data_IF_799266865878
#
_entry.id   IF_799266865878
#
_cell.length_a   1.000
_cell.length_b   1.000
_cell.length_c   1.000
_cell.angle_alpha   90.00
_cell.angle_beta   90.00
_cell.angle_gamma   90.00
#
_symmetry.space_group_name_H-M   'P 1'
#
loop_
_entity.id
_entity.type
_entity.pdbx_description
1 polymer ?
#
# COMPACT_ATOMS: atom_id res chain seq x y z
N UNK A 1 19.78 5.41 0.98
CA UNK A 1 19.10 5.15 2.63
C UNK A 1 17.63 5.60 2.01
N UNK A 2 16.69 4.98 2.21
CA UNK A 2 15.48 5.36 2.19
C UNK A 2 14.77 5.46 3.13
N UNK A 3 14.19 6.86 3.63
CA UNK A 3 13.47 7.28 4.83
C UNK A 3 11.79 7.56 4.38
N UNK A 4 10.74 7.00 5.29
CA UNK A 4 9.92 7.78 5.42
C UNK A 4 10.01 9.07 6.66
N UNK A 5 9.20 9.82 6.04
CA UNK A 5 8.78 10.54 7.16
C UNK A 5 7.30 11.09 7.49
N UNK A 6 6.80 11.60 8.92
CA UNK A 6 5.56 11.20 9.37
C UNK A 6 4.64 12.50 8.65
N UNK A 7 3.52 13.03 8.99
CA UNK A 7 2.98 13.92 9.05
C UNK A 7 3.51 15.12 9.50
N UNK A 8 3.22 16.71 9.00
CA UNK A 8 3.61 17.62 9.93
C UNK A 8 2.91 18.23 11.11
N UNK A 9 3.71 18.26 12.27
CA UNK A 9 2.50 18.93 13.42
C UNK A 9 1.71 20.18 12.91
N UNK A 10 0.41 20.15 13.89
CA UNK A 10 -0.21 19.29 14.33
C UNK A 10 -1.19 18.70 13.72
N UNK A 11 -1.28 17.52 13.87
CA UNK A 11 -1.82 16.66 12.80
C UNK A 11 -3.46 16.65 12.36
N UNK A 12 -3.94 17.25 12.83
CA UNK A 12 -5.91 17.91 12.73
C UNK A 12 -6.23 19.16 12.83
N UNK A 13 -5.36 20.41 12.57
CA UNK A 13 -4.99 21.35 12.12
C UNK A 13 -4.29 21.55 11.83
N UNK A 14 -4.30 22.40 10.49
CA UNK A 14 -3.94 22.68 9.22
C UNK A 14 -3.49 24.60 9.25
N UNK A 15 -4.69 24.95 9.99
CA UNK A 15 -4.65 26.23 9.38
C UNK A 15 -3.34 26.91 9.53
N UNK A 16 -2.36 27.06 10.89
CA UNK A 16 -1.74 27.92 10.84
C UNK A 16 -0.02 27.09 10.11
N UNK A 17 -0.45 26.10 9.19
CA UNK A 17 0.66 25.67 8.52
C UNK A 17 0.30 25.94 6.97
N UNK A 18 0.17 26.91 6.79
CA UNK A 18 -0.47 26.94 4.65
C UNK A 18 0.50 26.17 4.11
N UNK A 19 0.07 25.77 2.87
CA UNK A 19 0.86 24.96 1.49
C UNK A 19 1.02 23.78 1.98
N UNK A 20 1.71 22.92 1.13
CA UNK A 20 1.88 21.85 0.80
C UNK A 20 3.43 21.32 2.02
N UNK A 21 3.26 21.31 3.01
CA UNK A 21 4.19 21.17 4.54
C UNK A 21 4.93 20.19 3.79
N UNK A 22 5.83 20.41 3.00
CA UNK A 22 7.02 19.91 2.55
C UNK A 22 8.20 19.89 3.82
N UNK A 23 8.53 18.68 3.85
CA UNK A 23 9.13 17.22 3.59
C UNK A 23 8.23 16.29 4.41
N UNK A 24 6.94 16.80 4.98
CA UNK A 24 5.72 15.83 5.41
C UNK A 24 5.20 15.50 4.58
N UNK A 25 4.84 13.79 5.10
CA UNK A 25 4.50 12.32 4.16
C UNK A 25 5.36 11.98 3.24
N UNK A 26 6.67 12.14 3.36
CA UNK A 26 8.05 12.04 2.03
C UNK A 26 8.30 10.83 2.57
N UNK A 27 8.67 10.37 0.91
CA UNK A 27 9.84 8.79 0.88
C UNK A 27 10.87 9.41 0.40
N UNK A 28 11.92 9.74 1.28
CA UNK A 28 12.92 10.30 1.03
C UNK A 28 13.81 9.56 0.96
N UNK A 29 14.93 9.18 -0.26
CA UNK A 29 16.01 8.73 -0.66
C UNK A 29 17.17 9.68 -0.53
N UNK A 30 18.04 8.85 0.44
CA UNK A 30 19.19 9.64 1.13
C UNK A 30 20.65 9.00 0.71
N UNK A 31 21.59 9.82 0.05
CA UNK A 31 22.79 8.92 0.17
C UNK A 31 23.31 8.81 1.47
N UNK A 32 23.50 7.35 1.86
CA UNK A 32 23.82 6.77 2.90
C UNK A 32 25.71 7.55 3.79
N UNK A 33 26.34 7.78 3.10
CA UNK A 33 27.27 8.35 3.60
C UNK A 33 27.72 10.34 3.68
N UNK A 34 26.48 10.96 3.19
CA UNK A 34 26.57 12.40 3.28
C UNK A 34 25.55 12.44 3.66
N UNK A 35 24.27 12.14 3.84
CA UNK A 35 23.00 12.51 4.21
C UNK A 35 22.65 13.36 3.53
N UNK A 36 23.06 13.39 1.94
CA UNK A 36 22.47 14.26 0.92
C UNK A 36 21.44 13.91 0.39
N UNK A 37 20.23 14.66 0.25
CA UNK A 37 19.27 14.26 -0.88
C UNK A 37 19.36 14.11 -2.48
N UNK A 38 18.76 12.68 -2.65
CA UNK A 38 18.83 11.73 -4.18
C UNK A 38 17.93 12.73 -4.08
N UNK A 39 16.26 12.14 -4.05
CA UNK A 39 15.32 12.45 -4.47
C UNK A 39 14.07 12.24 -3.20
N UNK A 40 13.17 13.08 -3.64
CA UNK A 40 12.06 12.46 -2.63
C UNK A 40 10.52 12.18 -3.11
N UNK A 41 9.34 11.75 -2.99
CA UNK A 41 8.32 11.89 -3.10
C UNK A 41 7.40 12.11 -2.30
N UNK A 42 6.38 13.18 -2.14
CA UNK A 42 5.67 13.57 -1.04
C UNK A 42 4.01 12.28 -1.67
N UNK A 43 3.57 11.71 -0.83
CA UNK A 43 2.26 10.89 -0.89
C UNK A 43 1.10 11.67 -0.29
N UNK A 44 0.98 12.63 0.36
CA UNK A 44 -0.05 13.54 0.92
C UNK A 44 0.66 14.91 0.90
N UNK A 45 -0.56 15.63 0.12
CA UNK A 45 -0.11 17.77 0.07
C UNK A 45 -0.88 17.35 1.35
N UNK A 46 -0.58 18.79 2.22
CA UNK A 46 -1.06 19.66 3.57
C UNK A 46 -2.55 18.55 4.07
N UNK A 47 -1.86 17.43 5.00
CA UNK A 47 -2.20 16.51 5.62
C UNK A 47 -3.21 17.21 6.83
N UNK A 48 -4.59 16.65 6.79
CA UNK A 48 -5.25 17.63 8.08
C UNK A 48 -5.94 16.43 8.36
N UNK A 49 -5.11 14.61 8.66
CA UNK A 49 -6.30 13.81 8.84
C UNK A 49 -5.05 13.03 8.76
N UNK A 50 -3.93 13.18 10.08
CA UNK A 50 -2.85 11.86 10.37
C UNK A 50 -2.62 11.14 8.99
N UNK A 51 -2.42 11.26 7.70
CA UNK A 51 -2.13 10.27 6.11
C UNK A 51 -0.95 9.95 6.44
N UNK A 52 0.14 10.07 7.60
CA UNK A 52 1.07 9.84 7.58
C UNK A 52 1.99 8.56 6.99
N UNK A 53 3.22 8.04 6.47
CA UNK A 53 3.64 6.75 5.86
C UNK A 53 4.50 6.36 6.85
N UNK A 54 3.08 5.28 7.71
CA UNK A 54 4.14 4.66 8.66
C UNK A 54 4.54 3.15 8.55
N UNK A 55 4.37 2.92 7.33
CA UNK A 55 5.06 2.12 6.49
C UNK A 55 6.96 1.69 6.30
N UNK A 56 7.58 0.90 7.04
CA UNK A 56 8.95 1.28 6.10
C UNK A 56 8.41 0.54 4.51
N UNK A 57 10.14 1.50 4.27
CA UNK A 57 10.11 1.35 2.75
C UNK A 57 10.48 -0.10 2.31
N UNK A 58 10.01 -0.77 1.49
CA UNK A 58 10.11 -2.11 0.97
C UNK A 58 11.22 -1.81 -0.35
N UNK A 59 12.60 -2.58 -0.50
CA UNK A 59 12.97 -2.64 -1.20
C UNK A 59 12.54 -4.34 -2.08
N UNK A 60 12.04 -4.22 -3.57
CA UNK A 60 11.83 -4.83 -4.41
C UNK A 60 12.57 -4.96 -5.99
N UNK A 61 12.59 -6.55 -6.60
CA UNK A 61 12.75 -5.84 -7.75
C UNK A 61 11.09 -6.62 -8.18
N UNK A 62 10.85 -5.66 -9.39
CA UNK A 62 9.48 -5.70 -9.90
C UNK A 62 9.55 -5.81 -11.37
N UNK A 63 9.11 -6.85 -12.31
CA UNK A 63 9.02 -7.13 -13.30
C UNK A 63 7.80 -6.28 -13.81
N UNK A 64 7.93 -5.07 -14.70
CA UNK A 64 7.56 -3.86 -15.07
C UNK A 64 8.00 -3.98 -16.40
N UNK A 65 6.81 -4.04 -17.61
CA UNK A 65 6.56 -4.09 -18.77
C UNK A 65 8.08 -4.55 -19.11
N UNK A 66 7.99 -6.11 -19.04
CA UNK A 66 9.00 -7.27 -19.13
C UNK A 66 10.26 -6.81 -18.72
N UNK A 67 11.10 -6.02 -18.40
CA UNK A 67 12.22 -5.54 -17.66
C UNK A 67 11.84 -6.03 -15.52
N UNK A 68 13.07 -6.32 -15.53
CA UNK A 68 13.27 -6.31 -14.19
C UNK A 68 13.61 -4.52 -13.21
N UNK A 69 13.25 -4.05 -12.81
CA UNK A 69 13.67 -2.90 -12.21
C UNK A 69 13.50 -3.16 -10.65
N UNK A 70 14.91 -2.99 -10.26
CA UNK A 70 14.90 -2.43 -8.74
C UNK A 70 14.53 -1.45 -8.23
N UNK A 71 12.98 -1.55 -7.43
CA UNK A 71 12.08 -0.69 -6.89
C UNK A 71 12.11 -0.41 -5.70
N UNK A 72 11.80 0.98 -4.86
CA UNK A 72 11.20 0.99 -3.28
C UNK A 72 9.85 1.09 -3.72
N UNK A 73 9.07 0.39 -2.54
CA UNK A 73 7.85 0.50 -2.65
C UNK A 73 7.59 0.73 -1.33
N UNK A 74 6.13 1.74 -0.66
CA UNK A 74 5.60 2.01 -0.01
C UNK A 74 4.62 2.25 0.30
N UNK A 75 3.96 1.66 1.46
CA UNK A 75 2.36 1.28 1.38
C UNK A 75 2.08 2.76 3.00
N UNK A 76 0.90 3.45 2.01
CA UNK A 76 0.63 4.46 2.90
C UNK A 76 -0.97 3.91 3.58
N UNK A 77 -1.07 4.73 4.76
CA UNK A 77 -2.47 4.80 5.74
C UNK A 77 -3.72 5.22 4.92
N UNK A 78 -3.49 5.22 3.40
CA UNK A 78 -4.51 5.54 2.58
C UNK A 78 -4.85 4.46 1.87
N UNK A 79 -3.96 3.28 2.34
CA UNK A 79 -4.08 1.98 1.23
C UNK A 79 -3.78 2.00 0.06
N UNK A 80 -2.84 2.87 -0.44
CA UNK A 80 -1.86 3.24 -1.39
C UNK A 80 -1.01 2.62 -1.54
N UNK A 81 -0.54 1.98 -2.46
CA UNK A 81 0.88 1.08 -3.02
C UNK A 81 1.70 2.32 -3.44
N UNK A 82 2.92 2.73 -3.44
CA UNK A 82 3.45 3.81 -4.36
C UNK A 82 5.29 3.14 -4.73
N UNK A 83 5.36 2.55 -6.05
CA UNK A 83 6.80 1.82 -6.40
C UNK A 83 7.68 3.07 -7.12
N UNK A 84 8.52 2.90 -6.99
CA UNK A 84 9.09 4.01 -7.69
C UNK A 84 11.04 3.31 -7.80
N UNK A 85 11.33 3.59 -8.64
CA UNK A 85 13.05 3.35 -9.52
C UNK A 85 13.62 3.98 -7.90
N UNK A 86 14.84 2.88 -7.59
CA UNK A 86 15.47 3.01 -6.37
C UNK A 86 16.34 4.08 -6.40
N UNK A 87 16.88 4.35 -7.39
CA UNK A 87 18.01 5.10 -8.20
C UNK A 87 17.15 6.38 -8.61
N UNK A 88 16.55 6.63 -9.65
CA UNK A 88 16.04 7.62 -10.04
C UNK A 88 14.97 8.50 -9.32
N UNK A 89 14.44 7.49 -8.51
CA UNK A 89 12.64 7.86 -7.69
C UNK A 89 11.78 8.27 -8.91
N UNK A 90 11.56 7.88 -10.31
CA UNK A 90 10.92 7.87 -11.26
C UNK A 90 9.77 6.81 -10.77
N UNK A 91 8.54 7.47 -10.72
CA UNK A 91 7.39 6.18 -10.45
C UNK A 91 6.97 5.10 -11.59
N UNK A 92 7.11 4.04 -10.78
CA UNK A 92 7.03 2.78 -12.09
C UNK A 92 5.39 3.09 -12.85
N UNK A 93 4.86 3.28 -12.12
CA UNK A 93 3.10 3.83 -12.59
C UNK A 93 2.71 4.96 -12.62
N UNK A 94 2.24 5.60 -13.28
CA UNK A 94 0.93 6.89 -13.66
C UNK A 94 0.77 7.16 -11.75
N UNK A 95 1.14 8.44 -11.62
CA UNK A 95 0.51 9.07 -10.30
C UNK A 95 -0.32 10.59 -11.09
N UNK A 96 -1.44 10.47 -10.74
CA UNK A 96 -2.26 11.70 -10.61
C UNK A 96 -2.63 12.53 -10.12
N UNK A 97 -2.52 14.09 -10.07
CA UNK A 97 -3.03 14.98 -9.27
C UNK A 97 -5.14 14.84 -9.08
N UNK A 98 -5.39 14.24 -8.13
CA UNK A 98 -6.95 13.96 -8.21
C UNK A 98 -7.37 15.22 -7.35
N UNK A 99 -8.12 16.15 -8.12
CA UNK A 99 -9.19 17.03 -7.17
C UNK A 99 -9.61 16.16 -6.15
N UNK A 100 -9.50 16.95 -4.75
CA UNK A 100 -10.70 16.30 -3.27
C UNK A 100 -10.94 17.45 -3.02
N UNK A 101 -12.23 16.90 -2.09
CA UNK A 101 -13.06 17.78 -1.59
C UNK A 101 -12.39 18.99 -0.83
N UNK A 102 -12.25 19.81 -0.97
CA UNK A 102 -11.71 21.64 0.08
C UNK A 102 -12.71 22.08 0.44
N UNK A 103 -13.66 21.58 1.13
CA UNK A 103 -14.50 22.14 1.81
C UNK A 103 -14.43 21.75 3.44
N UNK A 104 -13.84 22.79 4.01
CA UNK A 104 -13.53 22.74 5.71
C UNK A 104 -14.63 23.80 6.72
N UNK A 105 -14.98 22.97 7.40
CA UNK A 105 -15.80 23.68 8.61
C UNK A 105 -14.99 24.65 9.63
N UNK A 106 -14.04 24.10 9.65
CA UNK A 106 -12.50 24.69 10.60
C UNK A 106 -12.34 26.42 10.11
N UNK A 107 -12.42 26.61 10.93
CA UNK A 107 -11.88 28.39 11.19
C UNK A 107 -10.38 28.54 10.19
N UNK A 108 -10.11 29.23 9.13
CA UNK A 108 -8.62 29.15 8.61
C UNK A 108 -8.62 28.19 7.95
N UNK A 109 -8.87 27.17 7.94
CA UNK A 109 -7.99 25.90 7.14
C UNK A 109 -8.62 25.88 5.97
N UNK A 110 -7.21 25.67 4.83
CA UNK A 110 -7.29 25.45 3.74
C UNK A 110 -6.74 24.09 3.08
N UNK A 111 -7.60 23.09 2.47
CA UNK A 111 -7.28 22.00 2.36
C UNK A 111 -6.75 22.31 1.11
N UNK A 112 -5.87 21.43 0.73
CA UNK A 112 -5.11 21.02 -0.57
C UNK A 112 -5.79 20.57 -1.77
N UNK A 113 -5.54 21.47 -2.97
CA UNK A 113 -7.07 21.04 -3.88
C UNK A 113 -7.05 19.69 -4.64
N UNK A 114 -5.79 19.05 -4.69
CA UNK A 114 -5.59 18.03 -5.06
C UNK A 114 -4.80 16.73 -4.34
N UNK A 115 -4.52 15.63 -4.58
CA UNK A 115 -3.56 14.61 -3.89
C UNK A 115 -2.98 13.49 -4.96
N UNK A 116 -1.79 13.45 -4.81
CA UNK A 116 -1.12 12.27 -5.54
C UNK A 116 -1.94 11.46 -5.62
N UNK A 117 -2.64 10.51 -6.38
CA UNK A 117 -3.01 9.22 -6.32
C UNK A 117 -2.40 8.19 -7.34
N UNK A 118 -2.08 6.95 -7.30
CA UNK A 118 -1.36 6.23 -8.10
C UNK A 118 -2.43 5.07 -8.81
N UNK A 119 -1.93 5.31 -9.60
CA UNK A 119 -3.16 4.95 -10.85
C UNK A 119 -3.28 3.00 -10.96
N UNK A 120 -2.12 2.73 -10.66
CA UNK A 120 -1.17 1.23 -9.94
C UNK A 120 -0.17 1.09 -9.23
N UNK A 121 -0.49 -0.28 -8.55
CA UNK A 121 -1.47 -1.40 -8.52
C UNK A 121 -2.82 -0.53 -7.53
N UNK A 122 -3.97 -1.18 -7.25
CA UNK A 122 -5.31 -0.76 -6.92
C UNK A 122 -4.82 -1.02 -5.32
N UNK A 123 -5.55 -0.35 -4.82
CA UNK A 123 -5.36 0.16 -3.35
C UNK A 123 -5.64 -0.94 -2.34
N UNK A 124 -5.31 -1.39 -1.47
CA UNK A 124 -5.00 -2.43 -0.49
C UNK A 124 -6.59 -2.15 -0.08
N UNK A 125 -7.57 -3.61 0.30
CA UNK A 125 -8.70 -3.08 0.30
C UNK A 125 -9.49 -2.58 0.95
N UNK A 126 -10.88 -2.58 -0.17
CA UNK A 126 -11.90 -1.41 0.09
C UNK A 126 -11.88 -0.27 0.93
N UNK A 127 -11.46 0.53 0.48
CA UNK A 127 -11.64 1.99 0.87
C UNK A 127 -12.99 2.52 1.27
N UNK A 128 -14.13 1.58 0.15
CA UNK A 128 -15.40 1.77 0.46
C UNK A 128 -15.86 0.38 1.88
N UNK A 129 -15.29 1.44 3.17
CA UNK A 129 -15.90 0.50 4.46
C UNK A 129 -17.29 0.93 4.53
N UNK A 130 -18.19 0.42 3.45
CA UNK A 130 -19.83 0.76 3.63
C UNK A 130 -20.16 0.40 4.95
N UNK A 131 -21.05 1.08 5.96
CA UNK A 131 -21.80 0.37 6.98
C UNK A 131 -21.82 -0.89 7.02
N UNK A 132 -22.55 -1.24 5.90
CA UNK A 132 -22.97 -2.79 5.74
C UNK A 132 -21.70 -3.80 6.05
N UNK A 133 -20.51 -3.26 5.72
CA UNK A 133 -19.33 -4.16 5.71
C UNK A 133 -18.47 -4.00 7.24
N UNK A 134 -19.00 -3.13 7.80
CA UNK A 134 -18.70 -3.13 9.55
C UNK A 134 -19.35 -3.66 10.24
N UNK A 135 -21.10 -3.98 9.56
CA UNK A 135 -22.04 -4.63 10.31
C UNK A 135 -21.59 -5.99 10.28
N UNK A 136 -20.87 -6.92 9.04
CA UNK A 136 -20.18 -7.93 8.89
C UNK A 136 -18.91 -8.17 9.68
N UNK A 137 -18.12 -7.16 9.82
CA UNK A 137 -17.02 -7.49 11.19
C UNK A 137 -17.23 -7.45 12.34
N UNK A 138 -18.77 -6.72 12.74
CA UNK A 138 -18.89 -6.95 14.07
C UNK A 138 -19.05 -8.60 14.57
N UNK A 139 -17.32 -9.20 14.76
CA UNK A 139 -17.61 -10.31 15.17
C UNK A 139 -18.56 -10.84 16.88
N UNK A 140 -18.90 -11.71 16.65
CA UNK A 140 -20.20 -12.41 17.03
C UNK A 140 -20.04 -12.28 18.32
N UNK A 141 -19.53 -11.05 19.28
CA UNK A 141 -19.95 -11.11 20.97
C UNK A 141 -21.39 -10.27 21.21
N UNK A 142 -22.65 -11.19 20.53
CA UNK A 142 -23.98 -11.21 21.20
C UNK A 142 -24.02 -12.77 20.00
N UNK A 143 -23.79 -13.81 21.25
CA UNK A 143 -25.23 -14.71 22.12
C UNK A 143 -25.63 -15.77 21.61
N UNK A 144 -25.69 -17.00 21.79
CA UNK A 144 -26.62 -17.96 22.09
C UNK A 144 -28.03 -17.75 21.38
N UNK A 145 -28.03 -17.56 20.19
CA UNK A 145 -29.38 -17.38 19.22
C UNK A 145 -28.96 -18.53 18.06
N UNK A 146 -29.21 -19.52 18.77
CA UNK A 146 -29.02 -20.96 18.08
C UNK A 146 -30.20 -21.19 16.81
N UNK A 147 -29.96 -21.99 16.34
CA UNK A 147 -30.69 -22.65 14.80
C UNK A 147 -31.27 -21.25 13.91
N UNK A 148 -30.20 -21.35 12.80
CA UNK A 148 -30.76 -21.30 11.46
C UNK A 148 -29.82 -21.00 10.18
N UNK A 149 -28.51 -21.83 10.80
CA UNK A 149 -27.49 -22.08 9.81
C UNK A 149 -27.98 -23.36 9.26
N UNK A 150 -28.78 -23.77 7.94
CA UNK A 150 -28.67 -24.82 7.63
C UNK A 150 -29.51 -24.46 6.42
N UNK A 151 -29.24 -24.60 5.63
CA UNK A 151 -29.35 -24.84 3.98
C UNK A 151 -29.37 -23.40 3.39
N UNK A 152 -28.10 -23.41 2.21
CA UNK A 152 -28.27 -23.01 1.19
C UNK A 152 -26.96 -22.24 0.76
N UNK A 153 -25.72 -22.27 0.10
CA UNK A 153 -25.49 -22.93 -1.26
C UNK A 153 -26.02 -22.06 -2.07
N UNK A 154 -24.79 -21.72 -3.05
CA UNK A 154 -23.84 -22.15 -3.44
C UNK A 154 -23.30 -21.23 -4.80
N UNK A 155 -22.29 -21.49 -5.16
CA UNK A 155 -21.88 -20.72 -6.65
C UNK A 155 -20.84 -19.59 -7.30
N UNK A 156 -19.61 -19.95 -7.06
CA UNK A 156 -19.00 -19.38 -8.10
C UNK A 156 -18.61 -17.99 -9.14
N UNK A 157 -17.45 -17.76 -9.35
CA UNK A 157 -16.48 -17.43 -10.61
C UNK A 157 -16.53 -15.80 -10.55
N UNK A 158 -15.00 -15.40 -10.24
CA UNK A 158 -14.71 -13.94 -11.33
C UNK A 158 -13.48 -14.73 -11.41
N UNK A 159 -12.43 -14.87 -12.09
CA UNK A 159 -11.69 -14.57 -12.99
C UNK A 159 -11.16 -13.07 -13.33
N UNK A 160 -10.06 -12.54 -12.84
CA UNK A 160 -9.26 -11.22 -13.31
C UNK A 160 -7.92 -11.79 -13.64
N UNK A 161 -7.17 -11.89 -14.75
CA UNK A 161 -5.86 -11.77 -14.79
C UNK A 161 -5.47 -10.47 -15.00
N UNK A 162 -4.71 -10.13 -14.34
CA UNK A 162 -3.52 -9.30 -14.52
C UNK A 162 -2.52 -9.81 -13.45
N UNK A 163 -1.43 -10.41 -13.36
CA UNK A 163 -0.43 -11.27 -12.80
C UNK A 163 0.99 -10.15 -12.36
N UNK A 164 0.32 -9.21 -11.24
CA UNK A 164 1.50 -8.37 -10.90
C UNK A 164 2.13 -9.69 -9.56
N UNK A 165 3.48 -9.97 -10.85
CA UNK A 165 4.13 -11.10 -9.69
C UNK A 165 5.46 -9.90 -8.74
N UNK A 166 4.42 -9.54 -7.74
CA UNK A 166 5.45 -9.37 -6.87
C UNK A 166 6.06 -9.91 -5.94
N UNK A 167 7.30 -10.61 -6.35
CA UNK A 167 8.16 -11.30 -5.82
C UNK A 167 9.01 -10.49 -4.68
N UNK A 168 8.15 -10.64 -3.92
CA UNK A 168 9.29 -10.53 -2.12
C UNK A 168 10.51 -11.57 -1.85
N UNK A 169 11.56 -10.68 -2.39
CA UNK A 169 12.64 -11.51 -2.33
C UNK A 169 13.08 -11.32 -0.26
N UNK A 170 12.59 -11.69 0.55
CA UNK A 170 13.05 -11.87 1.47
C UNK A 170 14.60 -12.19 1.61
N UNK A 171 15.45 -11.19 1.43
CA UNK A 171 16.86 -11.56 1.61
C UNK A 171 17.60 -12.13 3.09
N UNK A 172 17.71 -13.06 3.39
CA UNK A 172 17.61 -13.24 4.77
C UNK A 172 18.50 -14.55 5.24
N UNK A 173 19.69 -15.11 4.75
CA UNK A 173 20.54 -15.76 5.21
C UNK A 173 20.39 -17.32 6.01
N UNK A 174 21.00 -18.46 5.10
CA UNK A 174 22.16 -19.46 5.73
C UNK A 174 21.72 -19.67 7.32
N UNK A 175 21.11 -20.82 8.36
CA UNK A 175 22.05 -22.08 8.01
C UNK A 175 21.18 -23.25 9.10
N UNK A 176 21.23 -24.18 8.72
CA UNK A 176 21.64 -25.60 9.48
C UNK A 176 19.96 -26.30 10.40
N UNK A 177 19.60 -27.71 10.14
CA UNK A 177 19.32 -28.66 11.05
C UNK A 177 17.80 -29.09 10.52
N UNK A 178 17.24 -29.89 9.85
CA UNK A 178 16.30 -30.89 9.99
C UNK A 178 15.68 -30.81 8.93
N UNK A 179 15.46 -31.96 8.23
CA UNK A 179 15.55 -33.81 8.51
C UNK A 179 14.49 -34.79 8.00
N UNK A 180 14.21 -34.74 6.57
CA UNK A 180 13.53 -35.86 6.26
C UNK A 180 12.04 -35.79 6.15
N UNK A 181 11.64 -36.07 4.96
CA UNK A 181 10.40 -36.84 4.58
C UNK A 181 9.21 -35.52 4.67
N UNK A 182 8.63 -35.35 3.45
CA UNK A 182 7.06 -35.65 3.20
C UNK A 182 6.97 -34.89 1.57
N UNK A 183 7.54 -35.88 0.76
CA UNK A 183 6.61 -36.74 -0.52
C UNK A 183 6.11 -36.35 -1.38
N UNK A 184 6.38 -36.06 -2.12
CA UNK A 184 6.13 -36.35 -3.60
C UNK A 184 4.55 -36.11 -4.41
N UNK A 185 3.93 -35.40 -3.97
CA UNK A 185 2.63 -35.33 -4.91
C UNK A 185 2.38 -33.97 -5.18
N UNK A 186 2.69 -33.05 -5.58
CA UNK A 186 2.78 -31.56 -6.06
C UNK A 186 3.52 -32.26 -7.18
N UNK A 187 4.10 -32.70 -7.91
CA UNK A 187 4.74 -32.46 -9.37
C UNK A 187 3.92 -33.41 -10.63
N UNK A 188 2.77 -33.88 -9.99
CA UNK A 188 1.76 -34.23 -10.77
C UNK A 188 0.71 -33.76 -11.14
N UNK A 189 0.28 -32.34 -10.55
CA UNK A 189 -0.59 -31.48 -10.69
C UNK A 189 -0.27 -30.81 -11.86
N UNK A 190 1.12 -30.19 -12.51
CA UNK A 190 1.17 -29.12 -13.13
C UNK A 190 0.90 -29.23 -14.43
N UNK A 191 1.03 -30.90 -14.94
CA UNK A 191 1.30 -30.99 -16.50
C UNK A 191 -0.38 -31.19 -16.92
N UNK A 192 -1.23 -31.10 -16.38
CA UNK A 192 -2.48 -31.02 -16.95
C UNK A 192 -3.49 -29.74 -17.28
N UNK A 193 -2.96 -28.93 -17.03
CA UNK A 193 -3.29 -27.62 -17.62
C UNK A 193 -2.78 -26.61 -18.82
N UNK A 194 -2.06 -27.71 -19.91
CA UNK A 194 -1.31 -27.19 -20.63
C UNK A 194 -2.37 -27.94 -22.45
N UNK A 195 -3.57 -28.16 -22.17
CA UNK A 195 -3.93 -28.31 -23.74
C UNK A 195 -5.28 -27.30 -23.51
#
# INVERSE_FOLDING_TARGET
MFIPTASPSFDFYGADRPGQNLFGNCLLALDANTGSRLWHFQTTHHDLWDRDNGSPPNLLTVNHNGRDIDAVGIVTKMAYLYLFNRETGEPLFPIEEVPVDTVSTMPGEKPWPTQPIPTKPAPLPDKDLNLNILAKLRLPLHNTSKMKFKNMATNRNLRTTQSVRIVIIACGTWRRQLGRRLTQSAHQCLIRQLQ
#
